data_IF_334893970512
#
_entry.id   IF_334893970512
#
_cell.length_a   1.000
_cell.length_b   1.000
_cell.length_c   1.000
_cell.angle_alpha   90.00
_cell.angle_beta   90.00
_cell.angle_gamma   90.00
#
_symmetry.space_group_name_H-M   'P 1'
#
loop_
_entity.id
_entity.type
_entity.pdbx_description
1 polymer ?
#
# COMPACT_ATOMS: atom_id res chain seq x y z
N UNK A 1 -43.28 -78.37 -38.03
CA UNK A 1 -41.81 -78.34 -36.64
C UNK A 1 -40.81 -77.36 -37.42
N UNK A 2 -41.07 -76.20 -38.61
CA UNK A 2 -40.66 -75.20 -38.72
C UNK A 2 -40.24 -73.73 -38.55
N UNK A 3 -41.44 -73.25 -37.56
CA UNK A 3 -41.62 -72.28 -36.53
C UNK A 3 -40.68 -72.03 -35.56
N UNK A 4 -40.10 -72.85 -34.43
CA UNK A 4 -40.04 -73.38 -33.15
C UNK A 4 -38.25 -72.63 -33.37
N UNK A 5 -37.52 -73.41 -34.03
CA UNK A 5 -36.49 -73.05 -34.44
C UNK A 5 -36.11 -71.91 -34.63
N UNK A 6 -36.11 -71.00 -35.63
CA UNK A 6 -36.40 -69.72 -35.91
C UNK A 6 -36.36 -68.85 -35.33
N UNK A 7 -37.35 -68.81 -34.20
CA UNK A 7 -37.66 -67.92 -33.06
C UNK A 7 -36.62 -67.71 -31.70
N UNK A 8 -36.30 -69.06 -31.32
CA UNK A 8 -34.86 -69.43 -30.67
C UNK A 8 -33.53 -68.49 -31.28
N UNK A 9 -33.38 -69.50 -32.45
CA UNK A 9 -32.08 -68.14 -33.25
C UNK A 9 -31.99 -66.73 -33.27
N UNK A 10 -33.87 -66.15 -32.98
CA UNK A 10 -33.65 -64.60 -33.43
C UNK A 10 -33.62 -64.71 -31.68
N UNK A 11 -34.06 -64.58 -31.19
CA UNK A 11 -34.18 -64.53 -29.27
C UNK A 11 -32.27 -64.42 -28.90
N UNK A 12 -32.03 -65.82 -29.50
CA UNK A 12 -30.06 -65.68 -28.95
C UNK A 12 -29.35 -64.74 -29.62
N UNK A 13 -29.83 -64.19 -30.46
CA UNK A 13 -29.13 -62.92 -31.73
C UNK A 13 -29.26 -61.85 -30.82
N UNK A 14 -30.49 -61.05 -30.39
CA UNK A 14 -31.19 -59.97 -29.56
C UNK A 14 -30.33 -59.99 -28.32
N UNK A 15 -30.35 -61.04 -27.55
CA UNK A 15 -29.64 -61.39 -26.40
C UNK A 15 -27.85 -61.39 -26.34
N UNK A 16 -27.60 -61.42 -27.16
CA UNK A 16 -26.02 -61.35 -27.63
C UNK A 16 -26.03 -60.37 -27.98
N UNK A 17 -26.60 -59.27 -28.93
CA UNK A 17 -26.36 -57.69 -29.31
C UNK A 17 -26.76 -56.96 -28.18
N UNK A 18 -27.47 -57.34 -27.28
CA UNK A 18 -27.77 -56.37 -25.82
C UNK A 18 -26.56 -56.61 -25.19
N UNK A 19 -26.05 -57.70 -24.76
CA UNK A 19 -24.85 -58.29 -23.63
C UNK A 19 -23.77 -57.40 -24.55
N UNK A 20 -23.68 -57.54 -25.70
CA UNK A 20 -22.55 -56.91 -26.46
C UNK A 20 -22.55 -55.23 -26.63
N UNK A 21 -23.80 -54.67 -26.14
CA UNK A 21 -23.77 -53.23 -26.40
C UNK A 21 -23.70 -52.88 -24.75
N UNK A 22 -24.29 -53.51 -24.18
CA UNK A 22 -23.92 -53.30 -22.41
C UNK A 22 -22.35 -53.24 -22.05
N UNK A 23 -21.67 -54.63 -22.75
CA UNK A 23 -20.38 -54.45 -22.29
C UNK A 23 -19.40 -53.33 -22.84
N UNK A 24 -19.76 -52.80 -24.05
CA UNK A 24 -18.87 -52.03 -25.06
C UNK A 24 -19.03 -50.72 -24.21
N UNK A 25 -20.62 -50.62 -23.80
CA UNK A 25 -20.90 -49.39 -23.15
C UNK A 25 -20.30 -49.37 -21.73
N UNK A 26 -20.04 -50.13 -21.02
CA UNK A 26 -19.50 -50.54 -19.71
C UNK A 26 -18.03 -50.16 -19.75
N UNK A 27 -17.14 -50.46 -20.74
CA UNK A 27 -16.01 -50.32 -20.72
C UNK A 27 -15.59 -48.52 -21.42
N UNK A 28 -16.40 -48.37 -22.35
CA UNK A 28 -15.98 -47.22 -22.49
C UNK A 28 -16.59 -46.00 -21.37
N UNK A 29 -17.40 -46.40 -20.39
CA UNK A 29 -17.60 -45.92 -19.67
C UNK A 29 -16.56 -45.98 -18.50
N UNK A 30 -16.12 -47.05 -17.98
CA UNK A 30 -14.70 -47.09 -17.46
C UNK A 30 -13.50 -46.47 -17.74
N UNK A 31 -13.20 -46.30 -18.68
CA UNK A 31 -12.33 -45.74 -19.59
C UNK A 31 -12.10 -44.36 -19.42
N UNK A 32 -13.66 -43.88 -19.44
CA UNK A 32 -13.97 -42.53 -19.19
C UNK A 32 -13.34 -42.21 -17.75
N UNK A 33 -13.71 -42.58 -16.79
CA UNK A 33 -13.54 -42.83 -15.32
C UNK A 33 -12.22 -42.58 -15.16
N UNK A 34 -11.65 -43.56 -15.36
CA UNK A 34 -9.98 -44.13 -15.39
C UNK A 34 -9.14 -42.50 -16.31
N UNK A 35 -9.61 -42.49 -16.94
CA UNK A 35 -9.07 -40.92 -17.95
C UNK A 35 -9.55 -39.80 -16.75
N UNK A 36 -10.58 -39.56 -16.53
CA UNK A 36 -11.19 -38.39 -15.27
C UNK A 36 -10.04 -38.14 -13.92
N UNK A 37 -10.14 -39.51 -13.96
CA UNK A 37 -9.32 -39.78 -12.46
C UNK A 37 -7.70 -39.60 -12.30
N UNK A 38 -7.18 -40.04 -13.44
CA UNK A 38 -5.59 -39.52 -13.83
C UNK A 38 -5.18 -38.32 -14.05
N UNK A 39 -6.28 -37.89 -14.97
CA UNK A 39 -6.43 -36.06 -14.82
C UNK A 39 -6.89 -35.45 -13.92
N UNK A 40 -7.66 -35.39 -12.74
CA UNK A 40 -7.69 -35.04 -11.07
C UNK A 40 -6.00 -35.14 -10.82
N UNK A 41 -5.76 -36.24 -10.55
CA UNK A 41 -4.35 -36.65 -9.67
C UNK A 41 -3.36 -35.91 -10.24
N UNK A 42 -3.19 -35.60 -12.02
CA UNK A 42 -2.37 -35.15 -12.25
C UNK A 42 -2.47 -33.62 -12.10
N UNK A 43 -3.74 -32.74 -11.93
CA UNK A 43 -3.67 -31.47 -11.83
C UNK A 43 -3.47 -31.12 -9.80
N UNK A 44 -3.92 -32.11 -9.24
CA UNK A 44 -3.17 -31.73 -8.01
C UNK A 44 -2.22 -32.01 -7.68
N UNK A 45 -1.37 -33.16 -8.30
CA UNK A 45 -0.28 -32.80 -8.58
C UNK A 45 0.82 -31.54 -8.52
N UNK A 46 0.00 -31.05 -10.01
CA UNK A 46 0.85 -30.23 -10.23
C UNK A 46 0.38 -28.87 -9.36
N UNK A 47 -0.22 -28.62 -8.35
CA UNK A 47 -0.81 -27.43 -7.48
C UNK A 47 0.66 -28.09 -6.49
N UNK A 48 0.96 -29.11 -5.78
CA UNK A 48 1.70 -29.62 -4.46
C UNK A 48 3.04 -28.98 -5.42
N UNK A 49 3.23 -29.46 -6.58
CA UNK A 49 4.97 -29.03 -7.05
C UNK A 49 4.96 -27.66 -6.98
N UNK A 50 3.95 -26.60 -7.51
CA UNK A 50 3.77 -25.54 -7.57
C UNK A 50 4.05 -24.84 -5.90
N UNK A 51 3.36 -25.53 -5.16
CA UNK A 51 3.34 -24.91 -3.67
C UNK A 51 4.93 -25.13 -2.86
N UNK A 52 5.35 -26.25 -3.52
CA UNK A 52 6.71 -26.45 -3.51
C UNK A 52 7.79 -25.81 -3.81
N UNK A 53 7.65 -25.34 -5.12
CA UNK A 53 8.06 -24.62 -5.66
C UNK A 53 8.53 -23.52 -5.28
N UNK A 54 7.22 -22.72 -4.83
CA UNK A 54 7.23 -21.23 -4.26
C UNK A 54 7.52 -21.72 -2.92
N UNK A 55 7.17 -22.63 -2.01
CA UNK A 55 7.91 -22.81 -1.01
C UNK A 55 9.37 -22.46 -0.79
N UNK A 56 10.47 -22.60 -1.72
CA UNK A 56 11.57 -22.98 -1.65
C UNK A 56 12.06 -21.61 -2.40
N UNK A 57 11.22 -20.73 -3.31
CA UNK A 57 11.79 -19.03 -3.33
C UNK A 57 11.70 -18.56 -2.21
N UNK A 58 10.16 -18.98 -1.77
CA UNK A 58 10.31 -17.57 -0.33
C UNK A 58 11.42 -17.88 0.58
N UNK A 59 11.83 -19.35 1.03
CA UNK A 59 12.87 -19.39 1.92
C UNK A 59 13.99 -18.80 1.08
N UNK A 60 14.06 -19.23 0.16
CA UNK A 60 15.57 -18.31 -0.34
C UNK A 60 15.54 -16.66 -0.33
N UNK A 61 14.59 -15.75 -0.41
CA UNK A 61 14.08 -14.72 -0.22
C UNK A 61 14.41 -14.59 1.18
N UNK A 62 13.61 -15.47 1.79
CA UNK A 62 13.97 -15.00 3.44
C UNK A 62 15.37 -14.93 3.93
N UNK A 63 16.25 -15.80 3.69
CA UNK A 63 17.57 -16.48 4.13
C UNK A 63 18.41 -14.79 3.56
N UNK A 64 18.39 -14.24 2.09
CA UNK A 64 18.35 -13.54 1.27
C UNK A 64 18.74 -11.94 2.21
N UNK A 65 17.50 -11.76 2.54
CA UNK A 65 16.78 -10.90 4.03
C UNK A 65 17.45 -10.77 5.25
N UNK A 66 17.61 -11.92 5.60
CA UNK A 66 18.44 -12.07 7.02
C UNK A 66 19.74 -11.68 6.85
N UNK A 67 20.68 -12.53 5.84
CA UNK A 67 21.95 -12.01 5.24
C UNK A 67 22.63 -10.77 5.21
N UNK A 68 21.78 -9.99 4.54
CA UNK A 68 21.69 -8.37 4.31
C UNK A 68 21.42 -7.73 5.47
N UNK A 69 20.73 -7.98 6.38
CA UNK A 69 20.33 -6.68 7.48
C UNK A 69 20.96 -7.74 8.53
N UNK A 70 21.59 -8.49 8.81
CA UNK A 70 22.96 -8.88 9.24
C UNK A 70 24.03 -8.32 9.38
N UNK A 71 24.39 -8.04 7.42
CA UNK A 71 25.55 -6.83 7.50
C UNK A 71 25.41 -5.42 7.45
N UNK A 72 24.20 -5.40 7.48
CA UNK A 72 23.69 -3.82 7.44
C UNK A 72 23.54 -4.00 8.94
N UNK A 73 23.44 -4.14 10.13
CA UNK A 73 23.49 -4.17 11.46
C UNK A 73 24.93 -4.14 12.32
N UNK A 74 25.69 -5.07 11.69
CA UNK A 74 27.53 -4.90 11.53
C UNK A 74 27.96 -3.53 11.56
N UNK A 75 27.81 -2.83 10.41
CA UNK A 75 27.86 -1.59 9.81
C UNK A 75 27.20 -0.69 10.93
N UNK A 76 25.83 -0.78 11.34
CA UNK A 76 25.51 0.20 12.71
C UNK A 76 26.01 0.13 13.61
N UNK A 77 26.63 -1.07 14.18
CA UNK A 77 27.81 -1.37 15.50
C UNK A 77 29.12 -1.11 15.42
N UNK A 78 29.63 -1.08 14.25
CA UNK A 78 30.33 0.09 13.77
C UNK A 78 30.70 1.67 13.98
N UNK A 79 29.79 2.19 13.31
CA UNK A 79 29.42 3.45 13.54
C UNK A 79 28.38 4.46 14.02
N UNK A 80 28.41 3.69 15.33
CA UNK A 80 27.16 4.73 16.61
C UNK A 80 28.05 5.90 16.98
N UNK A 81 29.45 5.71 16.77
CA UNK A 81 30.67 6.93 17.26
C UNK A 81 30.96 7.95 16.53
N UNK A 82 29.83 8.74 16.38
CA UNK A 82 29.93 9.95 15.89
C UNK A 82 28.51 10.86 15.21
N UNK A 83 27.79 11.41 16.06
CA UNK A 83 26.58 12.79 15.41
C UNK A 83 27.01 13.55 16.24
N UNK A 84 27.38 14.62 15.89
CA UNK A 84 28.00 15.91 16.33
C UNK A 84 26.86 16.64 15.84
N UNK A 85 26.00 17.19 16.37
CA UNK A 85 25.08 18.38 16.38
C UNK A 85 25.18 19.11 15.02
N UNK A 86 25.05 19.31 14.40
CA UNK A 86 24.97 20.55 13.48
C UNK A 86 24.05 21.30 14.05
N UNK A 87 24.59 22.71 14.43
CA UNK A 87 23.76 23.65 14.95
C UNK A 87 23.17 24.49 13.36
N UNK A 88 21.90 24.18 13.40
CA UNK A 88 21.30 24.84 12.63
C UNK A 88 19.77 25.16 12.75
N UNK A 89 19.07 26.17 13.11
CA UNK A 89 18.10 26.68 13.27
C UNK A 89 16.90 26.21 12.30
N UNK A 90 16.86 25.14 11.79
CA UNK A 90 16.10 24.58 10.69
C UNK A 90 15.05 23.92 11.59
N UNK A 91 13.90 24.31 11.24
CA UNK A 91 12.60 23.64 11.66
C UNK A 91 12.47 22.17 11.05
N UNK A 92 12.93 21.21 12.11
CA UNK A 92 13.26 19.87 11.87
C UNK A 92 11.84 18.70 12.22
N UNK A 93 11.67 17.68 11.71
CA UNK A 93 11.04 16.51 12.04
C UNK A 93 10.49 16.80 14.01
N UNK A 94 11.84 16.30 14.20
CA UNK A 94 11.79 17.16 15.93
C UNK A 94 10.36 17.94 16.17
N UNK A 95 11.14 19.31 15.61
CA UNK A 95 10.17 20.48 16.05
C UNK A 95 8.92 20.08 16.00
N UNK A 96 8.50 19.55 14.45
CA UNK A 96 7.29 19.37 14.03
C UNK A 96 6.44 17.95 14.77
N UNK A 97 7.19 17.02 15.70
CA UNK A 97 6.52 16.54 16.52
C UNK A 97 6.40 17.14 17.92
N UNK A 98 7.36 17.63 18.37
CA UNK A 98 6.75 18.51 19.33
C UNK A 98 5.54 19.56 19.42
N UNK A 99 5.30 20.01 17.93
CA UNK A 99 4.06 20.94 17.33
C UNK A 99 3.06 20.00 17.61
N UNK A 100 2.98 18.47 17.16
CA UNK A 100 1.79 17.60 17.06
C UNK A 100 1.78 17.19 18.60
N UNK A 101 2.60 17.08 19.49
CA UNK A 101 2.27 16.53 20.68
C UNK A 101 1.45 18.25 21.59
N UNK A 102 1.87 19.46 21.14
CA UNK A 102 1.13 20.22 21.85
C UNK A 102 -0.61 20.22 21.55
N UNK A 103 -0.55 19.41 20.91
CA UNK A 103 -2.11 18.93 20.14
C UNK A 103 -2.43 18.07 21.28
N UNK A 104 -2.31 18.65 22.25
CA UNK A 104 -3.21 17.17 23.42
C UNK A 104 -4.06 16.37 23.18
N UNK A 105 -5.03 16.69 22.72
CA UNK A 105 -6.25 16.14 21.99
C UNK A 105 -6.63 15.22 21.61
N UNK A 106 -5.51 15.98 20.45
CA UNK A 106 -5.54 15.22 19.11
C UNK A 106 -5.00 13.56 19.05
N UNK A 107 -6.09 12.54 18.04
CA UNK A 107 -5.32 11.34 17.60
C UNK A 107 -3.55 11.43 17.24
N UNK A 108 -3.24 12.68 16.55
CA UNK A 108 -1.97 12.17 16.11
C UNK A 108 -0.77 12.35 17.03
N UNK A 109 -1.33 13.07 18.34
CA UNK A 109 -0.63 13.49 19.82
C UNK A 109 -0.36 11.93 20.63
N UNK A 110 -1.57 11.22 20.70
CA UNK A 110 -1.66 10.67 21.41
C UNK A 110 -0.70 9.32 19.88
N UNK A 111 -0.66 8.91 19.44
CA UNK A 111 -0.16 8.12 18.17
C UNK A 111 1.33 8.91 18.59
N UNK A 112 2.06 9.60 18.02
CA UNK A 112 3.42 10.30 17.82
C UNK A 112 3.69 10.21 19.38
N UNK A 113 2.99 10.18 20.68
CA UNK A 113 3.58 9.50 21.63
C UNK A 113 3.72 8.19 22.07
N UNK A 114 2.93 7.26 21.48
CA UNK A 114 2.86 5.80 21.57
C UNK A 114 4.01 5.45 20.62
N UNK A 115 4.09 6.38 19.43
CA UNK A 115 5.72 5.65 18.79
C UNK A 115 7.06 6.51 19.42
N UNK A 116 6.71 6.91 20.08
CA UNK A 116 8.29 7.63 21.26
C UNK A 116 8.05 6.45 22.06
N UNK A 117 7.09 6.01 22.70
CA UNK A 117 7.60 4.71 23.67
C UNK A 117 7.15 3.40 23.51
N UNK A 118 8.79 2.68 23.62
CA UNK A 118 9.26 1.75 23.58
C UNK A 118 8.43 0.47 23.88
N UNK A 119 7.66 0.94 24.96
CA UNK A 119 6.48 -0.89 25.48
C UNK A 119 5.28 -0.66 24.85
N UNK A 120 4.93 0.83 23.89
CA UNK A 120 3.76 0.84 23.51
C UNK A 120 3.88 0.59 21.57
N UNK A 121 5.23 0.29 21.07
CA UNK A 121 5.84 0.02 19.65
C UNK A 121 5.34 -0.80 18.97
N UNK A 122 5.27 -1.74 20.11
CA UNK A 122 4.22 -3.33 19.84
C UNK A 122 3.14 -3.69 19.14
N UNK A 123 2.26 -2.53 19.40
CA UNK A 123 0.94 -2.92 19.18
C UNK A 123 0.38 -3.28 17.72
N UNK A 124 -0.02 -3.77 17.26
CA UNK A 124 -0.64 -4.10 15.84
C UNK A 124 -0.43 -2.83 15.47
N UNK A 125 -1.35 -2.00 15.65
CA UNK A 125 -1.93 -0.90 14.39
C UNK A 125 -0.43 0.30 14.40
N UNK A 126 0.25 0.21 15.15
CA UNK A 126 1.54 1.08 15.42
C UNK A 126 2.74 0.31 14.05
N UNK A 127 2.40 -1.40 14.26
CA UNK A 127 2.84 -1.52 13.23
C UNK A 127 2.25 -1.27 11.52
N UNK A 128 0.88 -1.32 11.33
CA UNK A 128 0.48 -0.68 10.42
C UNK A 128 0.77 0.39 9.56
N UNK A 129 0.55 1.83 10.96
CA UNK A 129 0.71 2.99 10.69
C UNK A 129 1.89 3.59 10.08
N UNK A 130 1.73 3.89 8.99
CA UNK A 130 2.85 4.64 8.44
C UNK A 130 3.17 5.97 9.27
N UNK A 131 2.54 6.74 9.85
CA UNK A 131 3.30 8.38 10.09
C UNK A 131 1.65 9.18 10.06
N UNK A 132 2.11 10.66 10.79
CA UNK A 132 1.52 11.32 10.62
C UNK A 132 1.85 12.17 9.16
N UNK A 133 0.86 12.66 8.93
CA UNK A 133 1.20 13.65 7.20
C UNK A 133 2.38 14.58 7.31
N UNK A 134 2.30 15.54 8.52
CA UNK A 134 2.69 16.59 8.99
C UNK A 134 4.53 15.70 9.06
N UNK A 135 4.89 15.38 9.38
CA UNK A 135 5.94 14.15 9.66
C UNK A 135 6.46 13.26 8.35
N UNK A 136 5.73 13.12 7.20
CA UNK A 136 5.84 11.91 6.28
C UNK A 136 6.36 12.77 5.07
N UNK A 137 6.83 13.95 4.74
CA UNK A 137 7.98 14.69 3.86
C UNK A 137 7.98 15.88 3.94
N UNK A 138 9.48 16.18 3.78
CA UNK A 138 10.79 17.52 3.97
C UNK A 138 10.39 18.34 2.50
N UNK A 139 10.50 19.65 3.14
CA UNK A 139 10.47 20.89 2.19
C UNK A 139 11.55 21.54 1.95
N UNK A 140 12.06 22.23 1.14
CA UNK A 140 13.17 23.23 0.94
C UNK A 140 13.73 24.67 1.67
N UNK A 141 11.95 24.65 1.88
CA UNK A 141 11.87 26.31 2.52
C UNK A 141 10.75 26.52 3.31
N UNK A 142 10.48 27.27 4.33
CA UNK A 142 10.32 27.76 5.60
C UNK A 142 8.88 27.96 4.66
N UNK A 143 8.91 29.32 3.65
CA UNK A 143 8.04 29.66 2.54
C UNK A 143 7.16 28.80 2.11
N UNK A 144 7.66 27.80 1.50
CA UNK A 144 7.07 26.43 1.11
C UNK A 144 5.94 25.64 1.85
N UNK A 145 7.45 25.44 2.83
CA UNK A 145 6.60 24.45 4.34
C UNK A 145 5.15 25.47 4.78
N UNK A 146 5.24 26.43 5.15
CA UNK A 146 4.07 27.30 5.31
C UNK A 146 2.60 27.55 4.72
N UNK A 147 3.02 27.53 2.70
CA UNK A 147 1.89 27.86 2.16
C UNK A 147 1.23 26.09 2.11
N UNK A 148 2.32 24.85 1.89
CA UNK A 148 2.01 23.96 1.63
C UNK A 148 1.29 23.46 3.45
N UNK A 149 1.47 23.62 3.92
CA UNK A 149 0.55 22.98 5.38
C UNK A 149 -0.39 24.22 5.65
N UNK A 150 -0.48 25.21 4.96
CA UNK A 150 -2.04 25.93 5.03
C UNK A 150 -2.71 25.57 4.07
N UNK A 151 -2.33 25.16 2.54
CA UNK A 151 -3.03 24.61 1.95
C UNK A 151 -3.33 23.15 2.34
N UNK A 152 -2.79 22.48 3.12
CA UNK A 152 -2.97 20.71 3.32
C UNK A 152 -4.22 20.77 4.39
N UNK A 153 -4.49 22.31 5.39
CA UNK A 153 -4.73 22.62 6.88
C UNK A 153 -4.42 21.53 7.73
N UNK A 154 -4.60 21.76 9.04
CA UNK A 154 -4.30 21.49 9.95
C UNK A 154 -4.75 19.97 10.17
N UNK A 155 -5.98 19.89 9.64
CA UNK A 155 -6.85 18.42 9.90
C UNK A 155 -6.07 17.51 9.74
N UNK A 156 -5.68 17.82 8.30
CA UNK A 156 -4.93 16.48 7.00
C UNK A 156 -3.70 16.52 7.31
N UNK A 157 -3.22 17.92 8.00
CA UNK A 157 -1.92 17.90 8.42
C UNK A 157 -1.68 16.51 9.57
N UNK A 158 -2.70 16.71 10.72
CA UNK A 158 -3.00 15.50 11.48
C UNK A 158 -3.24 14.31 11.24
N UNK A 159 -3.48 13.69 10.01
CA UNK A 159 -3.85 12.99 9.60
C UNK A 159 -3.07 11.47 9.78
N UNK A 160 -3.07 10.05 10.33
CA UNK A 160 -2.59 9.39 10.58
C UNK A 160 -2.90 8.67 9.15
N UNK A 161 -1.58 8.11 8.77
CA UNK A 161 -1.74 7.22 7.33
C UNK A 161 -1.74 5.79 8.01
N UNK A 162 -2.40 5.09 7.51
CA UNK A 162 -1.92 3.40 7.73
C UNK A 162 -2.30 2.81 6.14
N UNK A 163 -1.46 1.70 6.21
CA UNK A 163 -0.80 1.11 5.02
C UNK A 163 -2.03 0.18 4.70
N UNK A 164 -3.26 -0.55 5.52
CA UNK A 164 -4.20 -1.26 5.01
C UNK A 164 -5.69 -0.98 5.77
N UNK A 165 -6.69 -1.37 4.94
CA UNK A 165 -7.96 -1.24 5.91
C UNK A 165 -8.02 -1.51 7.41
N UNK A 166 -7.51 -2.62 7.56
CA UNK A 166 -6.98 -3.71 8.81
C UNK A 166 -6.68 -2.32 9.83
N UNK A 167 -5.31 -1.75 9.61
CA UNK A 167 -4.78 -0.53 10.95
C UNK A 167 -5.87 0.17 10.92
N UNK A 168 -6.82 0.53 9.56
CA UNK A 168 -8.04 1.89 9.93
C UNK A 168 -8.83 1.47 11.14
N UNK A 169 -9.62 0.01 10.83
CA UNK A 169 -10.28 -0.47 11.62
C UNK A 169 -9.75 -0.77 13.19
N UNK A 170 -7.91 -1.00 13.15
CA UNK A 170 -7.52 -1.13 14.29
C UNK A 170 -7.41 0.23 15.20
N UNK A 171 -7.45 1.35 14.69
CA UNK A 171 -7.47 2.72 15.79
C UNK A 171 -9.16 2.98 15.90
N UNK A 172 -9.51 2.55 15.33
CA UNK A 172 -11.31 2.97 15.67
C UNK A 172 -12.47 1.18 16.03
N UNK A 173 -12.61 1.58 16.87
CA UNK A 173 -13.83 0.17 17.44
C UNK A 173 -14.99 1.18 17.69
N UNK A 174 -16.38 -0.35 17.11
CA UNK A 174 -17.36 0.31 17.32
C UNK A 174 -18.06 -0.82 18.27
N UNK A 175 -19.19 -0.46 19.15
CA UNK A 175 -20.10 -1.29 19.65
C UNK A 175 -20.96 -2.21 18.26
N UNK A 176 -21.62 -2.74 19.34
CA UNK A 176 -22.82 -3.41 18.47
C UNK A 176 -23.91 -2.36 17.78
N UNK A 177 -24.40 -1.14 18.66
CA UNK A 177 -24.98 -0.50 18.55
C UNK A 177 -24.36 0.49 17.30
N UNK A 178 -23.17 0.71 17.15
CA UNK A 178 -22.49 1.78 16.14
C UNK A 178 -21.95 2.91 16.77
N UNK A 179 -22.05 2.99 18.44
CA UNK A 179 -21.14 3.48 18.98
C UNK A 179 -19.82 3.74 19.22
N UNK A 180 -18.92 4.71 19.36
CA UNK A 180 -17.51 4.71 19.01
C UNK A 180 -17.14 3.78 20.62
N UNK A 181 -16.23 2.94 20.88
CA UNK A 181 -15.75 2.18 21.96
C UNK A 181 -15.09 3.17 22.20
N UNK A 182 -14.95 3.94 24.17
CA UNK A 182 -14.30 4.35 24.21
C UNK A 182 -13.30 3.65 25.08
N UNK A 183 -13.18 2.58 25.19
CA UNK A 183 -12.21 1.73 25.24
C UNK A 183 -11.01 1.18 24.74
N UNK A 184 -11.50 0.93 23.36
CA UNK A 184 -10.82 0.37 22.10
C UNK A 184 -10.47 1.55 21.45
N UNK A 185 -9.44 0.92 20.91
CA UNK A 185 -8.20 1.36 19.87
C UNK A 185 -7.50 2.18 20.24
N UNK A 186 -7.68 3.67 20.09
CA UNK A 186 -6.67 4.67 20.19
C UNK A 186 -7.46 5.65 21.28
N UNK A 187 -9.19 5.07 21.65
CA UNK A 187 -9.38 6.15 22.83
C UNK A 187 -9.29 5.38 23.84
N UNK A 188 -8.95 3.87 23.66
CA UNK A 188 -8.67 2.73 24.70
C UNK A 188 -7.31 3.26 25.64
N UNK A 189 -6.61 3.26 24.60
CA UNK A 189 -4.44 4.03 24.83
C UNK A 189 -4.87 5.07 25.36
N UNK A 190 -5.50 6.47 24.55
CA UNK A 190 -5.77 8.13 25.35
C UNK A 190 -5.77 8.13 26.79
N UNK A 191 -7.12 6.98 27.11
CA UNK A 191 -7.74 6.98 28.25
C UNK A 191 -6.96 6.39 29.57
N UNK A 192 -5.91 5.26 29.27
CA UNK A 192 -5.05 4.98 30.26
C UNK A 192 -3.75 5.35 30.39
N UNK A 193 -3.23 6.89 29.27
CA UNK A 193 -2.22 7.83 29.80
C UNK A 193 -3.19 9.40 30.06
N UNK A 194 -4.34 9.26 30.44
CA UNK A 194 -4.87 10.57 30.81
C UNK A 194 -5.38 11.01 30.04
N UNK A 195 -5.46 11.52 28.35
CA UNK A 195 -5.20 12.00 27.58
C UNK A 195 -6.53 11.77 26.65
N UNK A 196 -7.74 12.15 26.61
CA UNK A 196 -8.76 12.05 25.56
C UNK A 196 -9.23 12.20 24.23
N UNK A 197 -9.16 11.68 23.38
CA UNK A 197 -9.29 12.24 21.30
C UNK A 197 -10.63 12.76 21.47
N UNK A 198 -11.17 13.94 21.38
CA UNK A 198 -12.18 15.17 21.28
C UNK A 198 -12.37 15.21 19.70
N UNK A 199 -13.20 14.82 19.22
CA UNK A 199 -14.32 15.03 17.60
C UNK A 199 -13.45 13.85 16.77
N UNK A 200 -13.91 14.79 15.68
CA UNK A 200 -13.64 13.54 14.77
C UNK A 200 -11.83 13.08 14.45
N UNK A 201 -10.98 12.97 14.22
CA UNK A 201 -9.72 12.86 13.30
C UNK A 201 -9.52 12.23 12.17
N UNK A 202 -9.01 12.01 11.24
CA UNK A 202 -8.71 11.95 9.56
C UNK A 202 -7.63 10.73 9.89
N UNK A 203 -7.97 9.63 9.14
CA UNK A 203 -6.71 8.26 8.70
C UNK A 203 -7.33 8.15 6.94
N UNK A 204 -5.92 8.27 6.54
CA UNK A 204 -5.87 7.75 5.46
C UNK A 204 -5.40 6.54 5.24
N UNK A 205 -6.13 5.37 4.57
CA UNK A 205 -5.52 3.90 4.14
C UNK A 205 -4.72 4.51 2.84
N UNK A 206 -3.66 3.46 2.99
CA UNK A 206 -2.81 3.80 1.20
C UNK A 206 -3.21 3.10 0.28
N UNK A 207 -3.47 2.01 1.19
CA UNK A 207 -4.07 0.30 0.15
C UNK A 207 -5.39 1.19 -0.62
N UNK A 208 -5.61 1.78 -0.04
CA UNK A 208 -7.48 2.20 -0.70
C UNK A 208 -7.62 3.72 -1.67
N UNK A 209 -6.24 4.54 -1.76
CA UNK A 209 -5.60 5.64 -2.20
C UNK A 209 -5.64 5.39 -3.65
N UNK A 210 -5.67 5.77 -4.88
CA UNK A 210 -5.81 5.25 -6.34
C UNK A 210 -4.18 6.26 -6.12
N UNK A 211 -3.18 4.86 -6.85
CA UNK A 211 -2.04 5.91 -7.82
C UNK A 211 -1.84 6.58 -8.68
N UNK A 212 -1.07 7.45 -8.77
CA UNK A 212 -0.36 8.20 -10.12
C UNK A 212 0.29 7.25 -10.95
N UNK A 213 -0.47 7.13 -12.45
CA UNK A 213 0.14 6.16 -13.38
C UNK A 213 0.69 6.67 -14.22
N UNK A 214 0.99 8.00 -14.74
CA UNK A 214 1.68 9.04 -15.32
C UNK A 214 3.42 8.63 -15.28
N UNK A 215 3.77 7.23 -14.90
CA UNK A 215 5.44 7.32 -14.82
C UNK A 215 5.94 8.27 -13.70
N UNK A 216 7.21 7.93 -13.77
CA UNK A 216 8.55 8.77 -13.23
C UNK A 216 9.34 9.51 -14.02
N UNK A 217 9.76 11.06 -13.32
CA UNK A 217 11.26 11.31 -14.01
C UNK A 217 12.57 9.93 -13.74
N UNK A 218 12.88 10.14 -15.58
CA UNK A 218 14.17 8.84 -15.33
C UNK A 218 14.94 9.31 -14.09
N UNK A 219 15.76 8.27 -13.98
CA UNK A 219 16.66 8.39 -13.37
C UNK A 219 17.37 9.02 -12.09
N UNK A 220 15.64 9.96 -11.78
CA UNK A 220 15.72 10.87 -10.31
C UNK A 220 15.61 10.26 -9.27
N UNK A 221 16.34 10.46 -8.16
CA UNK A 221 16.54 9.37 -7.03
C UNK A 221 14.95 9.91 -5.68
N UNK A 222 14.70 10.94 -6.00
CA UNK A 222 13.45 11.34 -5.49
C UNK A 222 12.25 10.79 -6.17
N UNK A 223 12.67 9.90 -6.86
CA UNK A 223 11.58 9.51 -7.82
C UNK A 223 10.07 10.33 -8.24
N UNK A 224 10.92 11.65 -8.64
CA UNK A 224 9.64 12.38 -9.33
C UNK A 224 8.79 11.93 -10.27
N UNK A 225 7.40 12.66 -10.05
CA UNK A 225 6.50 11.90 -10.95
C UNK A 225 6.75 13.06 -12.26
N UNK A 226 6.50 11.86 -13.42
CA UNK A 226 6.37 12.61 -14.68
C UNK A 226 5.25 13.60 -15.62
N UNK A 227 5.06 14.66 -14.78
CA UNK A 227 3.38 15.35 -15.04
C UNK A 227 4.18 16.80 -16.02
N UNK A 228 3.51 16.47 -17.40
CA UNK A 228 3.42 17.56 -17.99
C UNK A 228 3.60 18.50 -17.62
N UNK A 229 4.52 19.82 -17.70
CA UNK A 229 4.72 21.42 -17.45
C UNK A 229 3.09 22.00 -18.04
N UNK A 230 2.43 22.66 -17.41
CA UNK A 230 1.70 23.38 -17.74
C UNK A 230 2.24 24.81 -18.84
N UNK A 231 1.23 24.45 -20.05
CA UNK A 231 1.10 25.48 -21.29
C UNK A 231 0.46 26.89 -21.26
N UNK A 232 0.28 28.12 -21.24
CA UNK A 232 -0.32 28.88 -22.13
C UNK A 232 -1.06 28.78 -23.52
N UNK A 233 -1.94 29.81 -24.22
CA UNK A 233 -2.28 29.27 -25.07
C UNK A 233 -1.44 29.54 -26.23
N UNK A 234 -0.24 30.24 -25.95
CA UNK A 234 0.89 30.36 -26.65
C UNK A 234 1.87 29.46 -27.05
N UNK A 235 1.61 28.35 -26.13
CA UNK A 235 2.34 26.69 -25.81
C UNK A 235 3.81 26.69 -25.04
N UNK A 236 3.64 27.83 -24.35
CA UNK A 236 5.16 28.52 -23.45
C UNK A 236 5.09 28.14 -22.22
N UNK A 237 5.75 28.09 -21.00
CA UNK A 237 5.69 27.45 -20.03
C UNK A 237 5.00 28.80 -18.93
N UNK A 238 3.96 28.73 -18.04
CA UNK A 238 3.29 30.16 -17.88
C UNK A 238 5.38 30.68 -17.18
N UNK A 239 5.27 32.07 -17.13
CA UNK A 239 6.42 32.76 -15.76
C UNK A 239 6.37 32.16 -14.56
N UNK A 240 7.33 32.49 -13.93
CA UNK A 240 7.34 31.92 -12.20
C UNK A 240 6.88 30.88 -12.13
N UNK A 241 6.26 29.45 -13.10
CA UNK A 241 6.15 28.10 -12.54
C UNK A 241 7.49 27.62 -12.15
N UNK A 242 7.45 26.96 -10.59
CA UNK A 242 8.57 26.73 -10.37
C UNK A 242 8.78 24.64 -10.67
N UNK A 243 7.60 24.09 -9.90
CA UNK A 243 6.72 22.59 -10.25
C UNK A 243 5.69 22.82 -9.68
N UNK A 244 5.29 21.26 -9.22
CA UNK A 244 4.24 21.02 -9.46
C UNK A 244 4.39 20.81 -7.29
N UNK A 245 3.69 21.14 -6.76
CA UNK A 245 4.13 20.70 -5.32
C UNK A 245 4.18 19.26 -4.84
N UNK A 246 4.02 18.55 -5.50
CA UNK A 246 3.97 17.00 -5.24
C UNK A 246 5.48 16.46 -5.91
N UNK A 247 6.19 17.42 -6.23
CA UNK A 247 7.43 17.03 -7.14
C UNK A 247 8.51 18.06 -6.20
N UNK A 248 8.18 19.32 -5.36
CA UNK A 248 8.42 20.17 -4.75
C UNK A 248 9.00 19.22 -2.94
N UNK A 249 8.54 18.56 -2.74
CA UNK A 249 8.87 17.79 -1.59
C UNK A 249 9.55 16.68 -1.38
N UNK A 250 10.34 16.36 -0.31
CA UNK A 250 11.97 15.50 -0.49
C UNK A 250 10.89 14.21 0.71
N UNK A 251 10.99 12.79 0.32
CA UNK A 251 11.15 12.45 0.77
C UNK A 251 12.19 11.12 1.29
N UNK A 252 11.89 10.57 2.67
CA UNK A 252 13.42 9.51 2.77
C UNK A 252 13.47 8.38 2.05
N UNK A 253 14.34 7.55 1.93
CA UNK A 253 14.41 6.61 0.90
C UNK A 253 13.33 5.24 1.08
N UNK A 254 13.31 5.26 2.32
CA UNK A 254 12.32 4.33 2.76
C UNK A 254 10.55 4.38 2.71
N UNK A 255 10.40 5.68 2.13
CA UNK A 255 9.13 5.79 1.08
C UNK A 255 9.32 6.28 0.36
N UNK A 256 9.84 5.60 -0.83
CA UNK A 256 9.90 5.70 -1.96
C UNK A 256 9.49 4.78 -2.65
N UNK A 257 9.49 3.81 -1.94
CA UNK A 257 8.91 2.35 -2.89
C UNK A 257 8.66 1.08 -1.82
N UNK A 258 7.78 0.13 -1.97
CA UNK A 258 7.03 -0.84 -1.49
C UNK A 258 6.29 -0.77 -0.36
N UNK A 259 6.29 0.17 -0.16
CA UNK A 259 5.25 1.05 0.94
C UNK A 259 3.46 0.04 0.85
N UNK A 260 3.43 -0.23 -0.50
CA UNK A 260 1.65 -0.66 -0.53
C UNK A 260 2.19 -2.41 -1.12
N UNK A 261 1.21 -2.79 -1.05
CA UNK A 261 0.86 -4.18 -1.41
C UNK A 261 0.97 -3.67 -2.76
N UNK A 262 0.79 -2.99 -3.81
CA UNK A 262 1.68 -3.02 -5.32
C UNK A 262 2.58 -2.31 -5.49
N UNK A 263 3.31 -2.09 -4.63
CA UNK A 263 4.99 -1.33 -4.75
C UNK A 263 4.85 -0.06 -4.58
N UNK A 264 3.84 0.69 -4.39
CA UNK A 264 3.94 1.87 -4.44
C UNK A 264 4.88 2.42 -3.67
N UNK A 265 5.48 4.02 -3.47
CA UNK A 265 6.18 4.43 -2.43
C UNK A 265 4.94 6.04 -2.00
N UNK A 266 5.21 6.73 -0.98
CA UNK A 266 4.02 7.89 -0.96
C UNK A 266 3.84 8.92 -2.03
N UNK A 267 4.75 9.28 -2.88
CA UNK A 267 4.78 10.19 -3.65
C UNK A 267 3.77 9.71 -4.62
N UNK A 268 3.77 8.72 -5.53
CA UNK A 268 2.83 8.77 -6.14
C UNK A 268 1.32 7.89 -5.85
N UNK A 269 0.90 7.72 -4.01
CA UNK A 269 0.06 8.14 -3.48
C UNK A 269 -0.77 8.75 -2.48
N UNK A 270 -0.14 8.83 -1.28
CA UNK A 270 -0.59 9.81 -0.23
C UNK A 270 -0.20 11.58 -1.16
N UNK A 271 0.88 11.86 -1.32
CA UNK A 271 1.45 12.87 -1.41
C UNK A 271 0.02 13.78 -3.26
N UNK A 272 0.35 12.53 -4.37
CA UNK A 272 -0.66 12.76 -5.04
C UNK A 272 -1.96 12.80 -4.74
N UNK A 273 -2.55 12.34 -4.13
CA UNK A 273 -4.00 12.12 -3.44
C UNK A 273 -3.68 13.50 -2.85
N UNK A 274 -3.24 14.43 -2.12
CA UNK A 274 -2.76 15.85 -1.48
C UNK A 274 -2.74 16.74 -2.08
N UNK A 275 -2.09 16.90 -3.28
CA UNK A 275 -1.62 17.92 -3.86
C UNK A 275 -1.93 17.26 -5.28
N UNK A 276 -2.32 16.39 -5.95
CA UNK A 276 -2.34 15.99 -7.40
C UNK A 276 -1.48 16.92 -8.54
N UNK A 277 -2.32 17.57 -9.41
CA UNK A 277 -1.29 18.62 -9.79
C UNK A 277 -1.33 20.68 -9.59
N UNK A 278 -1.12 20.98 -8.10
CA UNK A 278 -1.28 21.55 -7.18
C UNK A 278 0.07 22.02 -7.57
N UNK A 279 0.32 23.16 -8.60
CA UNK A 279 1.04 24.11 -8.79
C UNK A 279 1.62 25.14 -8.19
N UNK A 280 3.17 25.59 -8.05
CA UNK A 280 3.64 26.38 -7.27
C UNK A 280 4.67 27.34 -8.18
N UNK A 281 4.18 29.04 -7.72
CA UNK A 281 4.43 30.23 -8.57
C UNK A 281 5.49 30.95 -7.68
N UNK A 282 6.75 31.15 -7.92
CA UNK A 282 7.51 31.96 -7.67
C UNK A 282 6.72 33.85 -7.12
N UNK A 283 6.12 34.47 -7.41
CA UNK A 283 4.78 35.12 -7.09
C UNK A 283 3.73 34.88 -7.39
N UNK A 284 2.52 35.46 -6.73
CA UNK A 284 1.36 35.96 -6.98
C UNK A 284 0.74 36.27 -8.16
N UNK A 285 1.83 37.62 -8.68
CA UNK A 285 1.43 38.33 -10.37
C UNK A 285 1.87 37.32 -11.36
N UNK A 286 2.49 36.41 -11.41
CA UNK A 286 3.05 35.47 -12.12
C UNK A 286 1.94 34.27 -12.04
N UNK A 287 1.53 33.57 -11.01
CA UNK A 287 0.12 32.90 -10.47
C UNK A 287 -0.77 33.27 -11.64
N UNK A 288 -1.22 34.47 -11.25
CA UNK A 288 -2.43 35.21 -11.59
C UNK A 288 -2.07 35.22 -13.02
N UNK A 289 -1.38 35.35 -13.84
CA UNK A 289 -0.80 35.41 -15.37
C UNK A 289 -1.24 34.08 -15.82
N UNK A 290 -0.60 32.94 -15.04
CA UNK A 290 -1.06 31.33 -15.27
C UNK A 290 -2.30 31.03 -15.41
N UNK A 291 -3.14 31.98 -15.09
CA UNK A 291 -4.97 31.23 -14.92
C UNK A 291 -5.55 30.25 -15.72
N UNK A 292 -5.42 30.88 -17.08
CA UNK A 292 -5.82 29.92 -18.05
C UNK A 292 -5.25 27.91 -18.21
N UNK A 293 -4.28 28.30 -17.14
CA UNK A 293 -3.40 26.33 -17.35
C UNK A 293 -3.66 26.13 -15.92
N UNK A 294 -4.28 26.70 -14.76
CA UNK A 294 -4.20 26.15 -13.41
C UNK A 294 -5.89 25.55 -13.81
N UNK A 295 -5.70 23.84 -13.59
CA UNK A 295 -7.06 22.94 -13.51
C UNK A 295 -7.18 22.73 -11.63
N UNK A 296 -5.71 21.99 -10.94
CA UNK A 296 -6.18 21.65 -9.67
C UNK A 296 -6.02 22.57 -8.54
N UNK A 297 -5.11 23.49 -8.85
CA UNK A 297 -5.08 25.25 -7.71
C UNK A 297 -3.81 25.10 -8.46
N UNK A 298 -3.26 26.29 -7.32
CA UNK A 298 -2.07 26.92 -7.46
C UNK A 298 -1.44 27.69 -6.38
N UNK A 299 -0.23 27.67 -5.77
CA UNK A 299 -0.14 28.66 -4.74
C UNK A 299 1.06 29.72 -5.30
N UNK A 300 1.36 30.62 -4.57
CA UNK A 300 2.97 31.15 -4.77
C UNK A 300 3.44 31.06 -3.62
N UNK A 301 4.93 31.33 -3.68
CA UNK A 301 5.52 31.37 -2.24
C UNK A 301 5.70 32.95 -1.31
N UNK A 302 5.71 33.84 -2.10
CA UNK A 302 4.35 35.27 -1.45
C UNK A 302 3.19 35.12 -1.41
N UNK A 303 2.61 33.89 -0.85
CA UNK A 303 1.52 33.79 -0.09
C UNK A 303 0.37 33.54 -0.77
N UNK A 304 -0.19 33.93 -2.15
CA UNK A 304 -1.43 33.63 -3.24
C UNK A 304 -1.62 32.26 -3.00
N UNK A 305 -3.23 31.84 -3.17
CA UNK A 305 -3.81 30.51 -3.15
C UNK A 305 -4.84 30.69 -4.27
N UNK A 306 -4.97 29.91 -4.84
CA UNK A 306 -5.86 28.88 -5.76
C UNK A 306 -6.33 27.92 -5.57
N UNK A 307 -7.71 27.49 -4.30
CA UNK A 307 -7.65 26.19 -4.35
C UNK A 307 -8.09 25.01 -5.36
N UNK A 308 -9.00 25.79 -6.16
CA UNK A 308 -9.51 25.28 -7.59
C UNK A 308 -9.52 26.38 -8.56
N UNK A 309 -10.14 25.80 -9.89
CA UNK A 309 -10.59 27.17 -10.78
C UNK A 309 -11.21 27.32 -10.25
N UNK A 310 -11.83 28.49 -10.10
CA UNK A 310 -12.80 29.76 -9.67
C UNK A 310 -12.90 29.92 -7.91
N UNK A 311 -11.95 28.89 -7.79
CA UNK A 311 -12.03 29.25 -5.81
C UNK A 311 -10.76 29.56 -5.54
N UNK A 312 -10.57 31.57 -4.79
CA UNK A 312 -9.38 31.76 -4.55
C UNK A 312 -9.64 32.17 -3.05
N UNK A 313 -8.30 32.04 -2.30
CA UNK A 313 -8.23 32.26 -0.68
C UNK A 313 -7.51 34.06 -1.59
N UNK A 314 -8.18 34.81 -0.40
CA UNK A 314 -7.57 36.34 -0.16
C UNK A 314 -8.05 36.36 1.28
N UNK A 315 -6.97 37.37 1.96
CA UNK A 315 -7.02 37.91 3.57
C UNK A 315 -5.21 37.79 3.84
N UNK A 316 -5.42 37.91 5.08
CA UNK A 316 -4.05 37.91 5.71
C UNK A 316 -3.64 36.51 6.14
N UNK A 317 -2.05 35.52 5.65
CA UNK A 317 -2.00 34.83 5.93
C UNK A 317 -2.26 34.04 7.46
N UNK A 318 -2.75 33.06 7.40
CA UNK A 318 -2.79 32.77 8.74
C UNK A 318 -1.83 31.87 9.38
N UNK A 319 -1.08 32.46 10.69
CA UNK A 319 -0.30 31.39 11.57
C UNK A 319 -0.22 30.02 11.66
N UNK A 320 0.38 29.24 10.50
CA UNK A 320 0.60 27.56 10.53
C UNK A 320 0.91 27.14 11.76
N UNK A 321 0.26 26.43 12.49
CA UNK A 321 0.77 25.34 14.04
C UNK A 321 1.20 24.36 13.71
N UNK A 322 0.92 23.59 12.86
CA UNK A 322 1.60 22.23 12.09
C UNK A 322 2.35 22.34 11.09
N UNK A 323 3.85 22.73 10.61
CA UNK A 323 4.29 22.84 9.78
C UNK A 323 5.00 21.40 9.42
N UNK A 324 5.47 21.35 7.92
CA UNK A 324 6.39 20.49 7.37
C UNK A 324 7.92 20.76 7.91
N UNK A 325 8.35 19.17 8.16
CA UNK A 325 10.03 19.74 8.37
C UNK A 325 10.33 20.60 7.52
N UNK A 326 11.55 21.31 7.80
CA UNK A 326 12.81 20.75 6.28
C UNK A 326 13.58 19.87 6.09
N UNK A 327 14.37 20.03 5.14
CA UNK A 327 15.42 19.31 4.39
C UNK A 327 16.14 19.66 5.54
N UNK A 328 16.99 18.74 6.37
CA UNK A 328 18.36 19.07 7.55
C UNK A 328 19.11 18.33 5.99
N UNK A 329 20.61 18.67 7.06
CA UNK A 329 21.86 18.42 5.70
C UNK A 329 21.62 17.41 5.59
N UNK A 330 22.79 17.13 4.91
CA UNK A 330 22.94 15.46 4.08
C UNK A 330 23.13 14.38 5.20
N UNK A 331 22.41 13.45 4.91
CA UNK A 331 21.97 12.12 6.01
C UNK A 331 23.69 11.92 5.58
N UNK A 332 24.09 11.60 7.09
CA UNK A 332 25.61 10.90 6.90
C UNK A 332 25.81 9.57 7.24
N UNK A 333 24.14 8.89 6.42
CA UNK A 333 24.25 7.87 6.50
C UNK A 333 25.09 7.17 4.98
N UNK A 334 25.94 6.61 4.03
CA UNK A 334 26.29 6.62 3.06
C UNK A 334 25.30 5.62 1.76
N UNK A 335 25.58 6.21 0.59
CA UNK A 335 24.89 5.87 -0.35
C UNK A 335 24.60 4.32 -0.39
N UNK A 336 26.40 3.63 -0.22
CA UNK A 336 25.84 1.95 -0.08
C UNK A 336 25.07 1.40 0.77
N UNK A 337 24.69 1.86 1.82
CA UNK A 337 23.89 1.46 3.13
C UNK A 337 22.49 2.13 2.69
N UNK A 338 21.99 2.88 2.00
CA UNK A 338 21.16 2.95 1.70
C UNK A 338 20.24 2.60 0.64
N UNK A 339 21.43 1.88 -0.61
CA UNK A 339 20.77 1.27 -1.68
C UNK A 339 20.95 -0.20 -1.16
N UNK A 340 21.47 -0.81 -0.07
CA UNK A 340 21.15 -2.07 0.39
C UNK A 340 19.80 -1.92 1.25
N UNK A 341 19.74 -0.76 2.17
CA UNK A 341 18.19 -1.01 2.49
C UNK A 341 16.87 -0.69 1.73
N UNK A 342 16.95 -0.43 0.70
CA UNK A 342 16.38 -0.08 -0.57
C UNK A 342 16.04 -1.67 -0.69
N UNK A 343 17.20 -2.76 -1.19
CA UNK A 343 17.67 -3.99 -1.46
C UNK A 343 16.36 -4.95 -0.63
N UNK A 344 16.64 -4.24 1.07
CA UNK A 344 16.10 -5.07 1.95
C UNK A 344 14.48 -4.95 1.82
N UNK A 345 14.03 -3.70 1.50
CA UNK A 345 12.54 -3.35 1.54
C UNK A 345 12.25 -3.99 0.32
N UNK A 346 12.69 -4.26 -1.19
CA UNK A 346 12.20 -5.42 -2.29
C UNK A 346 12.08 -6.46 -1.81
N UNK A 347 13.53 -6.77 -1.45
CA UNK A 347 12.93 -8.36 -1.15
C UNK A 347 11.73 -9.37 0.28
N UNK A 348 11.58 -7.94 0.93
CA UNK A 348 10.92 -8.12 1.84
C UNK A 348 9.37 -8.12 1.34
N UNK A 349 8.81 -7.14 0.20
CA UNK A 349 8.13 -6.65 -0.48
C UNK A 349 7.85 -7.99 -1.48
N UNK A 350 8.96 -8.49 -2.04
CA UNK A 350 8.88 -9.97 -2.83
C UNK A 350 8.06 -11.56 -2.08
N UNK A 351 8.97 -11.44 -1.00
CA UNK A 351 8.53 -12.18 -0.05
C UNK A 351 7.25 -12.45 0.34
N UNK A 352 6.40 -10.94 0.51
CA UNK A 352 5.07 -10.93 0.97
C UNK A 352 3.65 -11.14 -0.32
N UNK A 353 4.33 -11.27 -1.40
CA UNK A 353 4.13 -11.26 -2.69
C UNK A 353 3.75 -12.95 -2.79
N UNK A 354 4.74 -13.62 -2.83
CA UNK A 354 5.29 -15.02 -2.68
C UNK A 354 4.20 -15.57 -1.51
N UNK A 355 4.34 -15.21 -0.39
CA UNK A 355 3.38 -15.84 0.43
C UNK A 355 1.93 -15.72 0.10
N UNK A 356 1.75 -14.38 -0.76
CA UNK A 356 0.12 -14.38 -1.52
C UNK A 356 -0.55 -15.38 -2.41
N UNK A 357 0.62 -15.81 -3.19
CA UNK A 357 0.73 -16.96 -4.03
C UNK A 357 1.09 -18.34 -3.58
N UNK A 358 1.34 -18.41 -2.77
CA UNK A 358 1.31 -19.66 -1.81
C UNK A 358 -0.22 -19.96 -1.24
N UNK A 359 -0.68 -18.97 -0.95
CA UNK A 359 -2.01 -18.78 -0.50
C UNK A 359 -3.10 -19.26 -1.24
N UNK A 360 -2.57 -18.32 -2.22
CA UNK A 360 -3.99 -18.86 -4.11
C UNK A 360 -3.69 -19.93 -3.99
N UNK A 361 -2.51 -20.44 -4.36
CA UNK A 361 -2.41 -21.91 -4.40
C UNK A 361 -2.47 -22.57 -3.38
N UNK A 362 -2.59 -22.80 -2.98
CA UNK A 362 -3.29 -23.33 -1.15
C UNK A 362 -5.05 -23.93 -1.75
N UNK A 363 -5.48 -22.47 -1.71
CA UNK A 363 -6.64 -22.49 -1.89
C UNK A 363 -7.33 -23.11 -3.21
N UNK A 364 -6.62 -23.44 -4.38
CA UNK A 364 -7.09 -23.79 -5.48
C UNK A 364 -6.65 -25.30 -5.08
N UNK A 365 -5.82 -26.01 -4.77
CA UNK A 365 -5.41 -27.30 -4.30
C UNK A 365 -6.81 -28.01 -3.91
N UNK A 366 -7.05 -26.83 -2.82
CA UNK A 366 -7.99 -27.40 -1.35
C UNK A 366 -9.13 -27.78 -2.38
N UNK A 367 -9.51 -26.80 -3.42
CA UNK A 367 -10.88 -26.80 -3.99
C UNK A 367 -11.16 -28.18 -5.08
N UNK A 368 -9.57 -28.66 -5.57
CA UNK A 368 -9.45 -29.50 -6.59
C UNK A 368 -9.50 -31.00 -5.77
N UNK A 369 -8.78 -31.39 -4.42
CA UNK A 369 -9.11 -31.73 -3.75
C UNK A 369 -10.10 -32.26 -3.21
N UNK A 370 -11.17 -31.39 -2.52
CA UNK A 370 -12.75 -31.09 -2.65
C UNK A 370 -13.58 -31.57 -4.00
N UNK A 371 -13.44 -31.52 -4.70
CA UNK A 371 -13.90 -32.17 -6.51
C UNK A 371 -13.73 -33.53 -6.54
N UNK A 372 -12.88 -33.84 -5.90
CA UNK A 372 -12.05 -35.31 -6.72
C UNK A 372 -13.04 -36.26 -5.42
N UNK A 373 -12.62 -35.99 -3.68
CA UNK A 373 -13.80 -36.33 -2.98
C UNK A 373 -15.40 -36.55 -3.55
N UNK A 374 -15.41 -35.14 -4.16
CA UNK A 374 -17.18 -35.31 -4.25
C UNK A 374 -17.86 -36.19 -5.35
N UNK A 375 -16.78 -36.38 -6.35
CA UNK A 375 -17.14 -37.37 -7.53
C UNK A 375 -16.82 -38.52 -7.38
N UNK A 376 -16.22 -38.92 -6.46
CA UNK A 376 -15.90 -40.26 -5.87
C UNK A 376 -17.40 -40.73 -5.67
N UNK A 377 -17.75 -40.19 -4.63
CA UNK A 377 -18.88 -40.19 -3.47
C UNK A 377 -19.93 -40.46 -4.67
N UNK A 378 -20.25 -39.94 -5.77
CA UNK A 378 -22.02 -39.64 -6.47
C UNK A 378 -21.35 -41.18 -7.95
N UNK A 379 -20.36 -41.62 -7.83
CA UNK A 379 -20.33 -43.27 -8.40
C UNK A 379 -20.83 -44.09 -7.74
N UNK A 380 -21.23 -43.90 -6.12
CA UNK A 380 -21.48 -45.17 -5.81
C UNK A 380 -22.75 -45.60 -5.66
N UNK A 381 -24.02 -44.38 -5.94
CA UNK A 381 -25.34 -44.23 -6.38
C UNK A 381 -26.38 -44.58 -7.06
N UNK A 382 -26.04 -45.68 -8.67
CA UNK A 382 -26.75 -45.92 -9.17
C UNK A 382 -26.47 -47.86 -9.26
N UNK A 383 -27.34 -48.82 -8.82
CA UNK A 383 -28.04 -50.27 -8.41
C UNK A 383 -29.22 -50.22 -9.64
#
# INVERSE_FOLDING_TARGET
MSQSSHQEDLTEKILKQEDSFNDKNSESFKDQIIKQEGNFKGQIKKHEDNIEFLNSQSNRLTESVVDLQMSLGKYHSTNVTKSENGNGAFHTEEETVEQILKKENSAASIFCWIKANTQTSNLAFVKDAVGVVATLAKVESDDLSRILSEYVGLETMLAIVCSTNEGVKALEKYDPEGTVNSTGGLHGIGSSTGKKINGRFVVICLEDLRPFVGGFVENDPQKKLAIPKPRLPNGECPPGFLDYAVNMIHLDSNRLSFLTASGHGLRETLFYSLFSRLQIYKTRNEMMLALPCITDGALSLDGGMIRKCGIFALGSRKDVEVKFPLIAGESDVPPDYTEAEDVVRKLQWETSKLAADIQREQQLLDFRKAKSTSQACSGETTW
#
